data_IF_795466528739
#
_entry.id   IF_795466528739
#
_cell.length_a   1.000
_cell.length_b   1.000
_cell.length_c   1.000
_cell.angle_alpha   90.00
_cell.angle_beta   90.00
_cell.angle_gamma   90.00
#
_symmetry.space_group_name_H-M   'P 1'
#
loop_
_entity.id
_entity.type
_entity.pdbx_description
1 polymer ?
#
# COMPACT_ATOMS: atom_id res chain seq x y z
N UNK A 1 16.64 10.40 -0.28
CA UNK A 1 15.11 10.37 -0.47
C UNK A 1 14.38 10.04 0.93
N UNK A 2 14.16 10.79 1.84
CA UNK A 2 13.25 10.56 3.32
C UNK A 2 12.42 10.79 3.21
N UNK A 3 11.49 10.06 2.13
CA UNK A 3 10.34 9.27 2.04
C UNK A 3 10.10 8.13 1.68
N UNK A 4 9.41 7.49 2.46
CA UNK A 4 8.41 6.33 1.68
C UNK A 4 7.21 6.05 0.81
N UNK A 5 6.58 5.16 0.28
CA UNK A 5 5.91 5.14 -1.08
C UNK A 5 4.49 5.85 -0.36
N UNK A 6 4.21 5.73 0.81
CA UNK A 6 3.16 6.54 1.47
C UNK A 6 3.26 8.00 1.44
N UNK A 7 4.54 8.47 1.56
CA UNK A 7 4.71 9.41 1.31
C UNK A 7 4.75 10.51 -0.27
N UNK A 8 5.36 9.60 -0.96
CA UNK A 8 4.95 9.73 -2.46
C UNK A 8 3.73 10.05 -3.16
N UNK A 9 2.72 9.34 -2.61
CA UNK A 9 1.38 9.31 -2.66
C UNK A 9 1.25 10.66 -2.33
N UNK A 10 1.17 10.87 -0.95
CA UNK A 10 1.01 12.20 -0.29
C UNK A 10 0.82 13.57 -1.34
N UNK A 11 2.88 13.51 -1.24
CA UNK A 11 3.26 14.35 -2.23
C UNK A 11 2.46 14.63 -3.21
N UNK A 12 2.19 13.63 -3.82
CA UNK A 12 0.81 13.69 -5.43
C UNK A 12 -0.27 14.06 -5.40
N UNK A 13 -1.18 14.65 -3.88
CA UNK A 13 -2.18 14.62 -3.68
C UNK A 13 -2.89 13.42 -4.12
N UNK A 14 -2.85 12.20 -3.80
CA UNK A 14 -3.11 11.23 -4.34
C UNK A 14 -4.05 10.23 -3.24
N UNK A 15 -3.68 10.46 -2.12
CA UNK A 15 -3.71 10.38 -0.92
C UNK A 15 -3.86 11.37 0.64
N UNK A 16 -5.10 10.99 1.84
CA UNK A 16 -5.06 12.27 2.58
C UNK A 16 -3.47 11.91 3.91
N UNK A 17 -3.40 12.55 4.71
CA UNK A 17 -2.54 12.32 5.47
C UNK A 17 -2.72 11.20 6.49
N UNK A 18 -3.59 10.60 6.80
CA UNK A 18 -3.72 9.55 7.49
C UNK A 18 -3.52 7.98 6.34
N UNK A 19 -3.45 8.06 5.53
CA UNK A 19 -3.71 7.01 4.67
C UNK A 19 -2.32 6.18 5.03
N UNK A 20 -0.67 6.68 5.49
CA UNK A 20 0.09 6.04 5.99
C UNK A 20 -0.32 4.91 7.37
N UNK A 21 -0.98 5.65 8.10
CA UNK A 21 -1.03 5.23 9.51
C UNK A 21 -2.45 3.83 9.13
N UNK A 22 -3.09 3.88 8.09
CA UNK A 22 -4.13 3.08 7.87
C UNK A 22 -3.72 2.02 7.53
N UNK A 23 -2.41 2.06 6.52
CA UNK A 23 -1.72 0.89 5.99
C UNK A 23 -0.81 -0.24 7.05
N UNK A 24 -0.54 0.83 7.85
CA UNK A 24 0.19 -0.15 8.95
C UNK A 24 -0.49 -0.90 10.00
N UNK A 25 -1.94 -0.02 10.17
CA UNK A 25 -2.94 -0.80 10.93
C UNK A 25 -3.65 -2.06 10.22
N UNK A 26 -3.40 -2.13 8.61
CA UNK A 26 -3.79 -3.04 7.89
C UNK A 26 -2.98 -4.26 7.83
N UNK A 27 -1.87 -3.90 7.68
CA UNK A 27 -0.78 -4.83 7.61
C UNK A 27 -0.45 -5.37 9.25
N UNK A 28 -0.56 -4.85 10.16
CA UNK A 28 -0.42 -5.73 11.52
C UNK A 28 -1.76 -6.31 11.90
N UNK A 29 -2.72 -6.04 11.21
CA UNK A 29 -4.51 -7.36 11.80
C UNK A 29 -3.94 -8.16 10.14
N UNK A 30 -3.21 -8.15 9.56
CA UNK A 30 -3.10 -9.64 8.55
C UNK A 30 -1.84 -8.75 8.05
N UNK A 31 -1.23 -10.01 7.38
CA UNK A 31 0.17 -9.35 6.70
C UNK A 31 -0.36 -9.47 4.81
N UNK A 32 0.01 -8.44 4.18
CA UNK A 32 -0.40 -7.92 3.24
C UNK A 32 0.77 -8.97 2.04
N UNK A 33 1.73 -9.84 2.71
CA UNK A 33 2.66 -10.45 1.99
C UNK A 33 1.60 -11.62 0.76
N UNK A 34 2.13 -11.91 -0.28
CA UNK A 34 1.34 -12.65 -1.20
C UNK A 34 2.15 -13.99 -1.58
N UNK A 35 3.16 -14.29 -0.92
CA UNK A 35 4.58 -14.75 -1.54
C UNK A 35 5.35 -14.31 -2.51
N UNK A 36 6.15 -15.54 -3.10
CA UNK A 36 6.74 -15.46 -4.29
C UNK A 36 7.04 -13.70 -4.23
N UNK A 37 7.42 -13.21 -3.27
CA UNK A 37 8.33 -11.85 -3.18
C UNK A 37 7.31 -10.88 -3.55
N UNK A 38 6.14 -10.74 -3.06
CA UNK A 38 5.27 -9.77 -3.26
C UNK A 38 4.31 -9.53 -2.77
N UNK A 39 4.37 -8.26 -2.06
CA UNK A 39 3.08 -7.53 -0.85
C UNK A 39 2.31 -6.49 -1.38
N UNK A 40 1.27 -6.32 -1.25
CA UNK A 40 0.20 -5.04 -1.59
C UNK A 40 -0.21 -4.63 -0.59
N UNK A 41 0.62 -3.42 0.08
CA UNK A 41 0.31 -3.00 1.64
C UNK A 41 -0.77 -1.80 0.64
N UNK A 42 -1.89 -1.50 1.48
CA UNK A 42 -2.88 -1.03 0.73
C UNK A 42 -3.78 -0.29 2.09
N UNK A 43 -4.43 0.87 2.01
CA UNK A 43 -5.03 1.82 3.14
C UNK A 43 -6.61 1.36 3.66
N UNK A 44 -7.07 2.44 3.88
CA UNK A 44 -8.45 2.74 4.34
C UNK A 44 -9.32 3.26 2.74
N UNK A 45 -9.69 3.43 2.23
CA UNK A 45 -10.37 4.20 1.15
C UNK A 45 -11.10 4.96 0.93
N UNK A 46 -11.48 5.18 2.46
CA UNK A 46 -11.54 6.60 3.31
C UNK A 46 -10.31 8.26 2.58
N UNK A 47 -9.47 7.01 2.92
CA UNK A 47 -8.24 8.26 2.90
C UNK A 47 -7.73 8.32 1.32
N UNK A 48 -8.38 7.82 0.43
CA UNK A 48 -8.01 7.52 -0.93
C UNK A 48 -9.01 9.20 -1.56
N UNK A 49 -7.92 9.85 -2.07
CA UNK A 49 -8.51 11.01 -3.13
C UNK A 49 -8.58 10.60 -4.35
N UNK A 50 -7.66 9.96 -4.88
CA UNK A 50 -7.40 9.61 -6.30
C UNK A 50 -6.43 8.22 -6.75
N UNK A 51 -7.31 7.42 -7.09
CA UNK A 51 -6.70 6.23 -7.52
C UNK A 51 -5.14 6.16 -8.42
N UNK A 52 -4.44 5.28 -7.78
CA UNK A 52 -2.66 5.28 -8.06
C UNK A 52 -2.07 4.23 -7.53
N UNK A 53 -1.13 3.71 -8.58
CA UNK A 53 -0.87 2.27 -7.81
C UNK A 53 0.98 3.20 -7.66
N UNK A 54 1.86 2.58 -6.69
CA UNK A 54 3.05 3.17 -6.38
C UNK A 54 4.06 1.63 -6.72
N UNK A 55 5.38 1.42 -7.33
CA UNK A 55 5.64 0.25 -7.51
C UNK A 55 7.14 0.74 -6.93
N UNK A 56 7.45 -0.17 -5.49
CA UNK A 56 8.72 -0.27 -5.42
C UNK A 56 9.58 -1.61 -5.47
N UNK A 57 11.02 -1.99 -5.65
CA UNK A 57 11.92 -3.07 -5.71
C UNK A 57 13.07 -2.28 -4.76
N UNK A 58 13.04 -3.62 -3.45
CA UNK A 58 13.98 -3.18 -2.60
C UNK A 58 15.30 -3.86 -3.24
N UNK A 59 16.40 -3.52 -2.90
CA UNK A 59 17.86 -3.78 -3.54
C UNK A 59 18.50 -5.12 -2.37
N UNK A 60 17.93 -4.87 -0.98
CA UNK A 60 18.19 -5.49 0.24
C UNK A 60 17.09 -5.78 1.14
N UNK A 61 16.71 -6.46 1.84
CA UNK A 61 15.88 -7.03 3.00
C UNK A 61 15.38 -6.40 3.98
N UNK A 62 15.39 -6.02 4.75
CA UNK A 62 15.38 -6.20 6.15
C UNK A 62 14.10 -7.20 6.36
N UNK A 63 14.69 -7.92 7.50
CA UNK A 63 13.76 -9.29 7.84
C UNK A 63 13.22 -8.41 9.53
N UNK A 64 11.83 -8.38 9.23
CA UNK A 64 11.16 -9.32 10.34
C UNK A 64 9.84 -9.68 9.95
N UNK A 65 9.99 -10.18 8.78
CA UNK A 65 9.00 -11.52 8.44
C UNK A 65 8.99 -12.19 7.18
N UNK A 66 9.62 -13.31 7.07
CA UNK A 66 9.94 -14.07 6.47
C UNK A 66 9.41 -14.01 4.69
N UNK A 67 10.26 -13.26 3.77
CA UNK A 67 10.39 -13.23 2.18
C UNK A 67 10.80 -12.83 1.40
N UNK A 68 11.88 -11.99 0.78
CA UNK A 68 12.46 -11.35 -0.07
C UNK A 68 10.86 -10.82 -0.52
N UNK A 69 10.76 -9.22 -1.16
CA UNK A 69 9.18 -8.39 -0.90
C UNK A 69 9.39 -7.22 -1.92
N UNK A 70 9.00 -7.26 -3.29
CA UNK A 70 8.44 -6.27 -3.93
C UNK A 70 7.03 -5.78 -3.53
N UNK A 71 7.35 -4.38 -3.26
CA UNK A 71 6.24 -3.59 -2.41
C UNK A 71 5.22 -2.96 -3.64
N UNK A 72 3.84 -3.40 -3.45
CA UNK A 72 2.62 -2.53 -4.38
C UNK A 72 2.18 -2.03 -3.49
N UNK A 73 2.29 -0.29 -3.64
CA UNK A 73 1.04 0.15 -2.91
C UNK A 73 -0.28 0.22 -3.92
N UNK A 74 -1.25 -0.44 -3.75
CA UNK A 74 -2.38 -0.08 -5.08
C UNK A 74 -3.58 0.11 -4.14
N UNK A 75 -3.96 1.27 -4.56
CA UNK A 75 -5.19 2.53 -4.54
C UNK A 75 -6.51 1.88 -5.72
N UNK A 76 -7.20 0.82 -5.22
CA UNK A 76 -8.53 0.56 -5.50
C UNK A 76 -9.76 1.58 -5.38
N UNK A 77 -10.48 2.14 -5.76
CA UNK A 77 -11.72 2.09 -5.80
C UNK A 77 -12.51 0.81 -6.26
N UNK A 78 -13.29 0.15 -5.60
CA UNK A 78 -14.64 -0.63 -5.94
C UNK A 78 -15.78 -0.17 -5.49
N UNK A 79 -15.55 -0.11 -7.31
CA UNK A 79 -17.25 0.68 -7.48
C UNK A 79 -17.89 -1.10 -8.17
N UNK A 80 -19.34 -1.16 -6.37
CA UNK A 80 -20.07 -2.26 -6.45
C UNK A 80 -21.11 -2.03 -7.52
N UNK A 81 -20.63 -2.28 -9.07
CA UNK A 81 -21.90 -2.67 -9.95
C UNK A 81 -22.96 -3.60 -8.93
N UNK A 82 -23.73 -3.55 -8.39
CA UNK A 82 -25.33 -4.06 -8.06
C UNK A 82 -25.40 -4.76 -9.28
N UNK A 83 -25.18 -6.08 -9.36
CA UNK A 83 -26.22 -7.11 -9.87
C UNK A 83 -27.03 -7.15 -9.22
N UNK A 84 -28.06 -7.00 -10.58
CA UNK A 84 -29.46 -7.09 -10.41
C UNK A 84 -30.26 -8.80 -10.38
#
# INVERSE_FOLDING_TARGET
MDGGLCDELHKHHCVSENYKESVFRREKIMATDLGNNIAIPHGSEKEIIKSKIVIATLKNYFMESTSSTDYFYDCYEYERTSSN
#
